data_IF_631549653219
#
_entry.id   IF_631549653219
#
_cell.length_a   1.000
_cell.length_b   1.000
_cell.length_c   1.000
_cell.angle_alpha   90.00
_cell.angle_beta   90.00
_cell.angle_gamma   90.00
#
_symmetry.space_group_name_H-M   'P 1'
#
loop_
_entity.id
_entity.type
_entity.pdbx_description
1 polymer ?
#
# COMPACT_ATOMS: atom_id res chain seq x y z
N UNK A 1 -43.34 11.25 -44.99
CA UNK A 1 -45.37 11.43 -44.80
C UNK A 1 -45.35 11.33 -43.53
N UNK A 2 -45.90 12.39 -42.93
CA UNK A 2 -47.21 12.40 -42.21
C UNK A 2 -47.43 11.86 -41.13
N UNK A 3 -47.82 12.15 -40.55
CA UNK A 3 -48.67 13.06 -39.20
C UNK A 3 -48.88 12.86 -37.94
N UNK A 4 -49.24 13.63 -37.10
CA UNK A 4 -49.59 14.70 -36.36
C UNK A 4 -49.44 14.46 -35.04
N UNK A 5 -49.28 14.71 -33.68
CA UNK A 5 -50.02 15.81 -33.39
C UNK A 5 -51.01 15.01 -32.72
N UNK A 6 -51.38 16.04 -30.94
CA UNK A 6 -52.28 16.65 -30.41
C UNK A 6 -52.30 16.51 -29.15
N UNK A 7 -51.98 17.49 -27.59
CA UNK A 7 -52.53 18.24 -27.05
C UNK A 7 -53.09 18.17 -26.20
N UNK A 8 -53.24 18.12 -25.27
CA UNK A 8 -53.62 18.96 -24.10
C UNK A 8 -53.02 19.90 -22.77
N UNK A 9 -52.89 20.78 -22.53
CA UNK A 9 -52.84 21.51 -21.23
C UNK A 9 -53.98 21.88 -20.57
N UNK A 10 -54.07 21.74 -19.31
CA UNK A 10 -54.64 22.73 -18.27
C UNK A 10 -54.09 23.34 -17.22
N UNK A 11 -54.01 24.27 -16.66
CA UNK A 11 -53.53 25.02 -15.82
C UNK A 11 -54.65 25.16 -14.35
N UNK A 12 -54.65 25.08 -13.42
CA UNK A 12 -54.61 26.49 -12.39
C UNK A 12 -53.75 26.58 -11.44
N UNK A 13 -53.80 27.51 -10.86
CA UNK A 13 -52.92 28.57 -10.29
C UNK A 13 -53.83 28.59 -8.96
N UNK A 14 -53.33 28.72 -7.85
CA UNK A 14 -53.62 29.34 -6.25
C UNK A 14 -52.36 29.91 -5.19
N UNK A 15 -51.78 30.37 -5.31
CA UNK A 15 -51.65 31.48 -3.82
C UNK A 15 -51.59 30.76 -2.62
N UNK A 16 -50.57 30.97 -1.87
CA UNK A 16 -50.59 31.14 -0.35
C UNK A 16 -49.27 31.73 0.05
N UNK A 17 -49.37 32.91 0.49
CA UNK A 17 -48.15 33.63 1.09
C UNK A 17 -48.04 33.10 2.47
N UNK A 18 -47.06 32.71 3.20
CA UNK A 18 -47.03 33.02 4.30
C UNK A 18 -45.46 33.59 4.63
N UNK A 19 -45.30 34.63 5.25
CA UNK A 19 -44.19 35.65 5.55
C UNK A 19 -44.19 34.56 7.12
N UNK A 20 -42.68 34.31 7.04
CA UNK A 20 -41.76 33.49 8.52
C UNK A 20 -40.65 34.39 8.85
N UNK A 21 -40.49 34.62 9.89
CA UNK A 21 -39.46 35.53 10.43
C UNK A 21 -38.21 34.93 10.34
N UNK A 22 -37.07 35.80 9.86
CA UNK A 22 -35.46 35.62 10.22
C UNK A 22 -35.71 35.22 11.88
N UNK A 23 -35.27 33.89 12.37
CA UNK A 23 -34.56 33.65 13.69
C UNK A 23 -33.14 32.96 12.68
N UNK A 24 -32.47 33.76 12.86
CA UNK A 24 -30.73 32.85 12.61
C UNK A 24 -30.06 32.61 13.32
N UNK A 25 -30.56 30.85 13.58
CA UNK A 25 -30.00 30.33 14.33
C UNK A 25 -28.84 30.09 13.28
N UNK A 26 -27.40 30.37 14.00
CA UNK A 26 -25.81 29.18 13.73
C UNK A 26 -26.03 28.03 14.21
N UNK A 27 -26.66 27.58 13.10
CA UNK A 27 -26.41 25.84 12.96
C UNK A 27 -24.88 25.66 12.77
N UNK A 28 -23.96 25.37 13.79
CA UNK A 28 -22.70 24.99 13.66
C UNK A 28 -23.04 23.52 13.11
N UNK A 29 -23.17 23.23 11.60
CA UNK A 29 -23.09 22.13 11.21
C UNK A 29 -21.72 21.18 11.73
N UNK A 30 -22.11 20.34 13.28
CA UNK A 30 -20.70 19.39 12.88
C UNK A 30 -20.80 18.47 11.69
N UNK A 31 -20.39 18.23 10.49
CA UNK A 31 -19.87 17.45 10.13
C UNK A 31 -18.71 16.78 10.39
N UNK A 32 -19.24 15.74 11.61
CA UNK A 32 -18.29 14.70 11.76
C UNK A 32 -17.95 13.93 10.75
N UNK A 33 -16.97 14.26 9.85
CA UNK A 33 -16.59 13.19 9.57
C UNK A 33 -15.39 12.02 10.08
N UNK A 34 -16.24 11.09 10.77
CA UNK A 34 -15.99 10.26 11.69
C UNK A 34 -15.03 9.39 11.02
N UNK A 35 -13.37 9.17 10.68
CA UNK A 35 -13.31 8.67 10.41
C UNK A 35 -12.97 7.38 11.42
N UNK A 36 -13.61 6.50 11.10
CA UNK A 36 -13.47 4.91 11.92
C UNK A 36 -12.58 4.21 11.68
N UNK A 37 -12.06 4.11 13.31
CA UNK A 37 -10.82 3.88 13.84
C UNK A 37 -10.92 2.20 13.96
N UNK A 38 -10.12 1.47 13.61
CA UNK A 38 -9.95 -0.08 14.02
C UNK A 38 -10.52 -0.52 15.20
N UNK A 39 -11.61 -1.34 15.40
CA UNK A 39 -11.86 -2.19 16.45
C UNK A 39 -10.59 -3.38 16.22
N UNK A 40 -10.12 -3.45 16.96
CA UNK A 40 -8.86 -5.23 16.98
C UNK A 40 -9.97 -5.49 18.18
N UNK A 41 -10.68 -6.56 16.95
CA UNK A 41 -11.16 -7.71 17.49
C UNK A 41 -10.21 -8.53 18.38
N UNK A 42 -10.38 -8.82 19.98
CA UNK A 42 -9.81 -9.53 21.01
C UNK A 42 -9.91 -10.93 20.13
N UNK A 43 -8.60 -11.65 19.94
CA UNK A 43 -9.22 -13.00 19.87
C UNK A 43 -9.11 -13.72 21.18
N UNK A 44 -9.90 -13.99 21.40
CA UNK A 44 -10.19 -14.59 22.98
C UNK A 44 -9.35 -14.96 24.00
N UNK A 45 -9.41 -14.19 25.14
CA UNK A 45 -8.53 -14.71 26.08
C UNK A 45 -10.06 -15.48 27.28
N UNK A 46 -9.63 -16.70 27.67
CA UNK A 46 -10.63 -17.32 28.58
C UNK A 46 -10.75 -16.37 29.86
N UNK A 47 -11.88 -16.15 30.13
CA UNK A 47 -12.22 -15.97 31.57
C UNK A 47 -11.04 -16.79 32.50
N UNK A 48 -10.50 -16.08 33.73
CA UNK A 48 -10.05 -16.37 34.73
C UNK A 48 -10.44 -15.10 35.32
N UNK A 49 -11.29 -16.14 36.50
CA UNK A 49 -11.63 -15.24 37.91
C UNK A 49 -10.96 -14.45 38.85
N UNK A 50 -11.30 -13.11 38.79
CA UNK A 50 -9.94 -12.25 39.38
C UNK A 50 -10.43 -12.00 40.98
N UNK A 51 -10.01 -12.67 41.69
CA UNK A 51 -9.87 -12.38 43.42
C UNK A 51 -9.80 -11.03 43.36
N UNK A 52 -10.16 -9.93 44.24
CA UNK A 52 -10.20 -8.52 44.48
C UNK A 52 -9.33 -8.56 45.45
N UNK A 53 -8.20 -8.07 45.15
CA UNK A 53 -7.03 -8.20 45.90
C UNK A 53 -7.27 -5.95 45.95
N UNK A 54 -7.20 -5.74 47.48
CA UNK A 54 -6.74 -4.61 47.31
C UNK A 54 -5.83 -3.63 46.47
N UNK A 55 -6.29 -3.06 45.20
CA UNK A 55 -4.98 -2.27 44.81
C UNK A 55 -4.45 -1.13 46.06
N UNK A 56 -3.48 -1.36 46.49
CA UNK A 56 -2.64 -0.01 46.87
C UNK A 56 -2.31 1.13 45.82
N UNK A 57 -3.10 1.90 45.95
CA UNK A 57 -2.47 2.92 45.00
C UNK A 57 -0.94 2.94 45.13
N UNK A 58 -0.90 3.16 43.73
CA UNK A 58 0.71 3.18 43.29
C UNK A 58 1.31 4.58 43.61
N UNK A 59 2.46 4.86 43.70
CA UNK A 59 2.88 6.12 44.43
C UNK A 59 2.99 6.99 42.17
N UNK A 60 2.36 7.99 42.46
CA UNK A 60 2.19 8.38 41.32
C UNK A 60 3.86 9.06 40.89
N UNK A 61 4.60 8.47 40.04
CA UNK A 61 5.43 8.49 38.79
C UNK A 61 5.44 9.79 38.62
N UNK A 62 5.69 11.18 38.98
CA UNK A 62 5.55 12.09 38.26
C UNK A 62 6.65 12.37 36.61
N UNK A 63 6.96 11.14 36.78
CA UNK A 63 7.35 10.85 35.39
C UNK A 63 6.76 10.47 34.04
N UNK A 64 5.22 10.38 34.48
CA UNK A 64 4.00 9.62 33.59
C UNK A 64 3.09 10.16 33.32
N UNK A 65 3.11 11.87 33.64
CA UNK A 65 2.09 12.52 33.26
C UNK A 65 2.51 13.20 32.11
N UNK A 66 0.98 13.91 31.55
CA UNK A 66 1.19 14.27 30.27
C UNK A 66 2.23 15.35 29.79
N UNK A 67 2.35 15.11 29.25
CA UNK A 67 3.50 16.68 28.60
C UNK A 67 3.44 16.91 26.99
N UNK A 68 3.64 18.09 26.95
CA UNK A 68 3.52 19.00 25.66
C UNK A 68 5.11 18.99 24.78
N UNK A 69 5.02 18.36 23.76
CA UNK A 69 6.33 18.67 22.86
C UNK A 69 5.83 19.26 21.65
N UNK A 70 6.65 19.81 21.00
CA UNK A 70 6.16 20.89 19.77
C UNK A 70 7.20 20.55 18.52
N UNK A 71 6.71 20.84 17.47
CA UNK A 71 7.71 20.62 16.47
C UNK A 71 7.27 21.56 14.99
N UNK A 72 7.65 21.76 14.00
CA UNK A 72 7.12 22.75 13.17
C UNK A 72 5.80 22.37 12.80
N UNK A 73 5.16 20.80 12.72
CA UNK A 73 4.07 20.40 12.10
C UNK A 73 2.89 20.14 13.44
N UNK A 74 3.92 19.85 14.18
CA UNK A 74 3.23 19.32 15.57
C UNK A 74 3.09 19.35 16.52
N UNK A 75 1.69 19.33 17.40
CA UNK A 75 1.66 19.74 18.85
C UNK A 75 1.18 18.69 19.79
N UNK A 76 2.24 18.03 20.44
CA UNK A 76 1.99 16.67 20.88
C UNK A 76 1.50 16.73 22.01
N UNK A 77 0.41 15.88 22.86
CA UNK A 77 0.46 16.05 24.26
C UNK A 77 0.14 14.39 24.09
N UNK A 78 1.15 14.42 25.42
CA UNK A 78 1.02 12.44 25.61
C UNK A 78 2.00 12.39 26.53
N UNK A 79 1.96 10.98 27.53
CA UNK A 79 1.93 10.84 28.61
C UNK A 79 3.31 9.75 28.54
N UNK A 80 4.00 9.73 27.38
CA UNK A 80 4.94 9.03 26.68
C UNK A 80 6.17 9.61 27.31
N UNK A 81 7.14 8.76 27.89
CA UNK A 81 8.79 8.89 28.00
C UNK A 81 9.00 10.27 27.00
N UNK A 82 10.07 10.81 27.35
CA UNK A 82 10.62 11.75 26.25
C UNK A 82 11.41 11.62 24.90
N UNK A 83 12.05 10.63 25.37
CA UNK A 83 12.98 9.90 24.48
C UNK A 83 11.54 8.84 23.33
N UNK A 84 11.31 8.41 23.85
CA UNK A 84 9.57 7.78 22.75
C UNK A 84 8.68 8.83 22.10
N UNK A 85 8.85 10.13 22.78
CA UNK A 85 8.20 10.80 22.00
C UNK A 85 8.26 12.09 21.26
N UNK A 86 10.11 12.03 21.75
CA UNK A 86 10.85 12.93 20.39
C UNK A 86 11.33 11.66 19.23
N UNK A 87 11.15 10.12 19.56
CA UNK A 87 11.03 9.27 18.22
C UNK A 87 9.62 9.67 17.40
N UNK A 88 8.82 9.80 17.87
CA UNK A 88 7.43 9.46 17.61
C UNK A 88 7.11 11.00 16.60
N UNK A 89 7.82 12.33 17.68
CA UNK A 89 7.98 13.46 16.38
C UNK A 89 8.64 13.46 15.28
N UNK A 90 9.96 13.09 16.10
CA UNK A 90 10.90 12.85 14.35
C UNK A 90 9.75 11.64 13.49
N UNK A 91 9.36 11.07 13.37
CA UNK A 91 8.36 9.59 12.66
C UNK A 91 7.23 10.67 11.57
N UNK A 92 6.25 11.45 12.59
CA UNK A 92 5.41 12.20 12.42
C UNK A 92 5.83 13.05 11.74
N UNK A 93 7.04 13.72 11.72
CA UNK A 93 7.25 14.87 10.77
C UNK A 93 8.01 14.79 9.15
N UNK A 94 9.19 13.40 9.58
CA UNK A 94 8.96 12.74 8.32
C UNK A 94 8.23 12.58 7.43
N UNK A 95 6.92 11.82 8.15
CA UNK A 95 6.18 11.64 7.34
C UNK A 95 5.39 12.57 6.67
N UNK A 96 4.84 13.44 7.72
CA UNK A 96 4.26 14.82 7.30
C UNK A 96 5.53 15.56 5.82
N UNK A 97 6.31 16.35 6.24
CA UNK A 97 7.46 16.29 5.26
C UNK A 97 6.89 15.59 3.92
N UNK A 98 7.23 14.05 3.75
CA UNK A 98 6.83 13.33 2.61
C UNK A 98 5.92 13.57 1.36
N UNK A 99 4.41 13.31 2.58
CA UNK A 99 3.06 13.50 2.14
C UNK A 99 2.59 15.30 1.60
N UNK A 100 3.53 16.03 2.32
CA UNK A 100 3.61 17.55 1.97
C UNK A 100 4.07 17.52 0.42
N UNK A 101 4.83 16.85 0.18
CA UNK A 101 5.66 17.01 -0.82
C UNK A 101 5.00 15.94 -1.99
N UNK A 102 4.38 15.33 -1.96
CA UNK A 102 3.52 13.84 -2.59
C UNK A 102 2.36 14.86 -3.32
N UNK A 103 1.76 15.15 -1.92
CA UNK A 103 0.44 15.96 -2.41
C UNK A 103 0.75 17.84 -3.10
N UNK A 104 2.17 17.93 -2.85
CA UNK A 104 2.40 19.38 -3.18
C UNK A 104 1.67 20.49 -2.32
N UNK A 105 1.27 20.40 -1.53
CA UNK A 105 0.75 21.40 -0.46
C UNK A 105 1.08 21.36 1.01
N UNK A 106 2.14 22.02 1.38
CA UNK A 106 3.01 22.54 2.49
C UNK A 106 1.83 22.88 3.93
N UNK A 107 1.85 21.45 5.03
CA UNK A 107 1.16 21.62 6.25
C UNK A 107 1.28 22.96 6.57
N UNK A 108 -0.01 24.10 6.76
CA UNK A 108 0.10 25.42 7.09
C UNK A 108 -0.08 26.17 8.72
N UNK A 109 -0.27 24.56 9.27
CA UNK A 109 -0.35 24.80 10.92
C UNK A 109 -0.09 23.57 11.51
N UNK A 110 0.63 24.20 12.54
CA UNK A 110 0.75 22.25 13.53
C UNK A 110 -0.11 21.50 13.90
N UNK A 111 -0.25 20.35 13.27
CA UNK A 111 -1.55 19.33 14.10
C UNK A 111 -1.88 19.25 15.12
N UNK A 112 -2.65 19.65 15.99
CA UNK A 112 -2.59 18.92 17.59
C UNK A 112 -2.66 17.31 18.05
N UNK A 113 -2.02 16.73 18.29
CA UNK A 113 -2.43 15.28 18.83
C UNK A 113 -2.01 14.74 19.75
N UNK A 114 -3.06 14.12 20.44
CA UNK A 114 -3.24 13.06 21.59
C UNK A 114 -3.21 11.84 21.01
N UNK A 115 -1.65 11.57 22.33
CA UNK A 115 -1.15 10.28 21.80
C UNK A 115 -0.97 9.60 23.53
N UNK A 116 -2.07 8.56 23.71
CA UNK A 116 -2.30 8.16 25.59
C UNK A 116 -1.98 6.96 25.49
N UNK A 117 -0.76 6.56 26.61
CA UNK A 117 -0.04 5.09 26.50
C UNK A 117 -0.87 4.52 27.86
N UNK A 118 -1.21 5.62 28.77
CA UNK A 118 -2.05 5.43 29.83
C UNK A 118 -3.20 5.73 30.26
N UNK A 119 -4.37 6.21 30.48
CA UNK A 119 -5.60 7.02 30.09
C UNK A 119 -5.80 7.67 31.25
N UNK A 120 -4.84 6.47 32.59
CA UNK A 120 -5.54 6.99 34.09
C UNK A 120 -4.85 7.96 34.97
N UNK A 121 -3.49 8.36 34.16
CA UNK A 121 -2.54 9.84 34.57
C UNK A 121 -3.44 10.68 33.88
N UNK A 122 -4.37 11.24 32.70
CA UNK A 122 -4.76 12.06 32.15
C UNK A 122 -5.93 12.48 33.32
N UNK A 123 -6.37 14.01 32.95
CA UNK A 123 -7.53 14.68 34.26
C UNK A 123 -8.55 14.01 33.24
N UNK A 124 -10.17 13.98 34.30
CA UNK A 124 -10.81 14.04 33.90
C UNK A 124 -11.38 15.51 33.03
N UNK A 125 -12.44 15.30 31.77
CA UNK A 125 -12.41 15.91 30.46
C UNK A 125 -11.37 16.26 29.75
N UNK A 126 -9.97 15.57 30.08
CA UNK A 126 -8.82 15.99 29.30
C UNK A 126 -9.37 15.75 27.40
N UNK A 127 -10.49 14.87 27.24
CA UNK A 127 -10.89 14.80 26.03
C UNK A 127 -12.49 14.43 25.68
N UNK A 128 -12.77 14.76 23.96
CA UNK A 128 -14.15 14.86 23.95
C UNK A 128 -14.38 13.43 23.78
N UNK A 129 -15.76 13.23 23.94
CA UNK A 129 -16.32 12.02 24.20
C UNK A 129 -16.18 10.69 23.29
N UNK A 130 -16.27 11.47 21.77
CA UNK A 130 -15.67 10.36 20.54
C UNK A 130 -13.88 10.16 20.57
N UNK A 131 -13.37 11.06 21.25
CA UNK A 131 -11.95 10.56 21.44
C UNK A 131 -11.50 10.10 22.39
N UNK A 132 -12.13 9.96 23.40
CA UNK A 132 -12.35 9.18 24.56
C UNK A 132 -12.86 7.98 23.96
N UNK A 133 -13.42 7.33 23.73
CA UNK A 133 -14.56 6.15 23.18
C UNK A 133 -13.40 5.24 22.45
N UNK A 134 -12.39 5.68 21.73
CA UNK A 134 -11.59 5.55 20.60
C UNK A 134 -10.54 4.82 21.44
N UNK A 135 -9.99 6.08 22.04
CA UNK A 135 -8.64 5.67 23.00
C UNK A 135 -9.43 4.33 23.83
N UNK A 136 -10.16 4.50 24.03
CA UNK A 136 -10.77 3.02 24.97
C UNK A 136 -10.43 1.59 24.32
N UNK A 137 -11.02 2.28 23.29
CA UNK A 137 -11.16 0.74 22.09
C UNK A 137 -9.86 0.37 21.04
N UNK A 138 -8.76 1.08 21.94
CA UNK A 138 -7.47 0.63 21.53
C UNK A 138 -6.69 1.13 20.00
N UNK A 139 -8.24 2.51 20.16
CA UNK A 139 -7.94 2.76 18.55
C UNK A 139 -7.42 4.60 18.95
N UNK A 140 -7.85 5.09 17.33
CA UNK A 140 -7.43 6.38 17.00
C UNK A 140 -8.40 7.25 17.04
N UNK A 141 -8.61 8.70 16.54
CA UNK A 141 -9.44 9.02 15.66
C UNK A 141 -9.30 10.49 15.25
N UNK A 142 -9.48 10.83 14.36
CA UNK A 142 -8.85 12.63 13.58
C UNK A 142 -10.98 13.62 13.88
N UNK A 143 -10.61 14.10 14.60
CA UNK A 143 -11.89 15.15 14.82
C UNK A 143 -11.48 16.28 13.86
N UNK A 144 -11.91 16.84 12.78
CA UNK A 144 -12.25 17.61 11.81
C UNK A 144 -13.08 19.10 12.35
N UNK A 145 -12.66 20.08 12.24
CA UNK A 145 -14.02 21.50 12.18
C UNK A 145 -13.89 22.30 11.27
N UNK A 146 -14.56 22.31 10.55
CA UNK A 146 -14.59 22.94 9.32
C UNK A 146 -15.29 24.47 9.44
N UNK A 147 -14.59 25.60 9.35
CA UNK A 147 -15.55 26.65 8.89
C UNK A 147 -15.53 27.21 7.35
N UNK A 148 -16.86 27.32 7.53
CA UNK A 148 -17.90 27.59 6.09
C UNK A 148 -18.39 28.64 6.10
N UNK A 149 -18.50 29.41 4.92
CA UNK A 149 -19.46 30.69 4.10
C UNK A 149 -20.66 30.19 4.38
N UNK A 150 -21.56 30.78 5.11
CA UNK A 150 -22.63 30.76 5.09
C UNK A 150 -23.61 30.70 3.51
N UNK A 151 -23.85 29.70 2.89
CA UNK A 151 -24.94 29.92 1.46
C UNK A 151 -23.92 29.58 0.23
N UNK A 152 -22.84 29.36 0.69
CA UNK A 152 -21.96 28.62 -0.51
C UNK A 152 -21.46 27.45 -0.12
N UNK A 153 -21.47 26.92 0.75
CA UNK A 153 -20.85 25.82 1.55
C UNK A 153 -19.10 25.54 1.39
N UNK A 154 -18.51 27.04 0.85
CA UNK A 154 -17.01 26.95 0.63
C UNK A 154 -16.53 26.65 2.06
N UNK A 155 -15.23 25.86 2.19
CA UNK A 155 -14.45 25.93 2.72
C UNK A 155 -13.46 26.59 2.87
N UNK A 156 -13.54 27.98 3.97
CA UNK A 156 -12.44 28.98 4.51
C UNK A 156 -11.75 28.46 5.15
N UNK A 157 -11.12 27.33 6.16
CA UNK A 157 -10.29 26.87 7.49
C UNK A 157 -11.03 25.86 7.31
N UNK A 158 -9.93 24.98 8.43
CA UNK A 158 -10.22 23.55 9.05
C UNK A 158 -9.29 23.50 9.68
N UNK A 159 -9.03 23.19 10.97
CA UNK A 159 -8.82 22.50 11.86
C UNK A 159 -8.60 21.08 12.75
N UNK A 160 -7.73 19.67 12.29
CA UNK A 160 -8.02 18.70 12.98
C UNK A 160 -7.17 18.44 14.09
N UNK A 161 -7.52 17.63 15.28
CA UNK A 161 -7.18 17.27 16.32
C UNK A 161 -6.80 15.81 16.05
N UNK A 162 -6.17 14.98 16.69
CA UNK A 162 -5.71 13.63 16.59
C UNK A 162 -5.86 13.07 17.98
N UNK A 163 -6.51 12.13 18.38
CA UNK A 163 -6.72 11.34 19.27
C UNK A 163 -6.56 9.73 19.39
N UNK A 164 -5.66 9.26 19.63
CA UNK A 164 -4.83 7.95 19.53
C UNK A 164 -4.02 7.09 20.33
N UNK A 165 -4.49 5.91 20.71
CA UNK A 165 -3.70 5.51 21.50
C UNK A 165 -1.29 5.28 21.11
N UNK A 166 -0.78 5.28 22.50
CA UNK A 166 0.57 5.37 21.49
C UNK A 166 0.89 3.69 21.23
N UNK A 167 0.28 3.26 20.22
CA UNK A 167 0.68 2.25 19.53
C UNK A 167 1.30 3.08 18.24
N UNK A 168 2.12 2.22 17.34
CA UNK A 168 3.14 2.42 16.40
C UNK A 168 2.65 3.29 15.52
N UNK A 169 1.69 2.51 14.73
CA UNK A 169 0.80 3.04 13.62
C UNK A 169 0.19 4.06 13.32
N UNK A 170 -1.19 3.71 14.59
CA UNK A 170 -2.30 4.60 15.23
C UNK A 170 -1.92 6.51 15.01
N UNK A 171 -0.91 7.04 15.78
CA UNK A 171 -0.74 7.71 15.18
C UNK A 171 -0.28 8.40 14.39
N UNK A 172 0.56 7.67 12.96
CA UNK A 172 0.71 8.02 11.87
C UNK A 172 -0.57 7.85 11.05
N UNK A 173 -1.60 6.90 11.01
CA UNK A 173 -2.49 6.67 10.56
C UNK A 173 -3.72 8.10 10.51
N UNK A 174 -3.92 8.39 12.10
CA UNK A 174 -4.51 9.67 12.16
C UNK A 174 -3.76 11.10 11.91
N UNK A 175 -2.68 10.74 11.54
CA UNK A 175 -2.00 12.32 11.25
C UNK A 175 -2.09 12.38 9.63
N UNK A 176 -2.51 11.33 9.07
CA UNK A 176 -2.72 11.50 7.45
C UNK A 176 -4.22 12.12 7.57
N UNK A 177 -4.81 11.59 7.82
CA UNK A 177 -6.62 12.03 7.53
C UNK A 177 -6.38 13.52 8.60
N UNK A 178 -5.73 14.37 9.57
CA UNK A 178 -5.36 15.64 10.13
C UNK A 178 -4.84 16.23 9.09
N UNK A 179 -3.80 15.59 8.05
CA UNK A 179 -3.13 16.36 7.06
C UNK A 179 -4.14 16.91 6.21
N UNK A 180 -5.31 15.70 5.83
CA UNK A 180 -6.01 16.13 4.76
C UNK A 180 -7.29 16.53 5.01
N UNK A 181 -7.56 16.70 6.10
CA UNK A 181 -8.89 17.25 6.77
C UNK A 181 -8.39 18.88 6.55
N UNK A 182 -7.30 18.88 7.76
CA UNK A 182 -7.23 20.39 7.63
C UNK A 182 -6.53 20.90 6.65
N UNK A 183 -5.73 20.25 5.59
CA UNK A 183 -5.35 21.20 4.41
C UNK A 183 -5.98 21.33 3.09
N UNK A 184 -7.24 20.38 2.75
CA UNK A 184 -8.09 20.19 2.20
C UNK A 184 -9.46 20.34 2.30
N UNK A 185 -10.06 20.26 3.78
CA UNK A 185 -11.51 20.07 4.25
C UNK A 185 -12.01 18.69 3.59
N UNK A 186 -11.03 17.94 3.35
CA UNK A 186 -11.88 16.54 3.12
C UNK A 186 -10.72 15.84 3.10
N UNK A 187 -11.43 14.10 3.19
CA UNK A 187 -10.15 13.30 3.34
C UNK A 187 -10.05 12.29 1.83
N UNK A 188 -11.83 13.11 0.99
CA UNK A 188 -11.80 11.88 0.05
C UNK A 188 -12.42 10.96 0.31
N UNK A 189 -13.26 10.22 -0.72
CA UNK A 189 -13.93 8.79 -0.50
C UNK A 189 -13.34 7.49 0.53
N UNK A 190 -14.25 7.17 0.72
CA UNK A 190 -13.79 6.15 2.20
C UNK A 190 -12.34 5.30 1.46
N UNK A 191 -12.57 4.81 0.24
CA UNK A 191 -11.55 3.59 0.28
C UNK A 191 -10.23 4.29 -0.21
N UNK A 192 -10.35 5.86 -0.67
CA UNK A 192 -9.35 6.23 -0.69
C UNK A 192 -8.32 6.84 0.75
N UNK A 193 -9.23 7.66 1.04
CA UNK A 193 -8.77 7.90 2.59
C UNK A 193 -8.46 7.01 3.69
N UNK A 194 -8.97 5.89 3.94
CA UNK A 194 -8.43 5.00 4.64
C UNK A 194 -7.23 3.91 3.90
N UNK A 195 -7.24 3.89 3.07
CA UNK A 195 -6.07 3.34 1.88
C UNK A 195 -4.67 4.43 2.10
N UNK A 196 -4.74 5.69 1.71
CA UNK A 196 -3.76 6.10 2.41
C UNK A 196 -3.24 6.49 3.97
N UNK A 197 -4.23 6.51 4.65
CA UNK A 197 -4.00 6.50 6.35
C UNK A 197 -3.00 5.20 6.51
N UNK A 198 -3.92 4.05 6.12
CA UNK A 198 -2.83 2.72 6.16
C UNK A 198 -1.83 2.99 5.32
N UNK A 199 -1.21 3.46 4.74
CA UNK A 199 0.05 3.63 3.59
C UNK A 199 0.63 4.16 4.94
N UNK A 200 0.47 5.17 5.48
CA UNK A 200 0.82 5.91 6.68
C UNK A 200 1.46 4.98 8.03
N UNK A 201 0.11 4.37 8.04
CA UNK A 201 -0.06 3.59 9.25
C UNK A 201 1.22 2.55 9.36
N UNK A 202 1.55 1.89 8.16
CA UNK A 202 2.83 0.61 8.29
C UNK A 202 3.78 1.41 6.93
N UNK A 203 4.03 3.35 7.25
CA UNK A 203 5.04 4.00 6.35
C UNK A 203 6.84 3.56 7.38
N UNK A 204 7.60 3.00 7.07
CA UNK A 204 9.03 3.24 7.21
C UNK A 204 9.75 3.93 5.89
N UNK A 205 10.33 4.99 6.55
CA UNK A 205 11.66 5.40 5.93
C UNK A 205 12.50 4.36 5.46
N UNK A 206 12.72 4.81 3.61
CA UNK A 206 13.04 4.19 2.61
C UNK A 206 12.36 2.43 2.21
N UNK A 207 11.47 2.73 3.13
CA UNK A 207 10.51 0.91 2.72
C UNK A 207 9.39 1.16 1.44
N UNK A 208 10.06 0.53 0.83
CA UNK A 208 8.35 0.37 -0.80
C UNK A 208 7.53 -0.85 -0.67
N UNK A 209 8.37 -1.84 -0.09
CA UNK A 209 7.72 -2.90 -0.03
C UNK A 209 6.56 -3.52 0.69
N UNK A 210 5.88 -4.21 0.50
CA UNK A 210 4.59 -4.71 1.76
C UNK A 210 4.92 -4.98 2.84
N UNK A 211 5.03 -3.81 4.27
CA UNK A 211 5.12 -4.31 5.18
C UNK A 211 4.27 -4.11 6.19
N UNK A 212 2.78 -4.33 5.68
CA UNK A 212 1.52 -4.16 6.80
C UNK A 212 1.75 -5.16 8.08
N UNK A 213 0.44 -5.22 8.82
CA UNK A 213 0.85 -6.14 10.27
C UNK A 213 0.55 -7.35 9.24
N UNK A 214 1.22 -8.45 9.91
CA UNK A 214 0.93 -9.72 9.69
C UNK A 214 0.00 -10.70 9.82
N UNK A 215 -1.24 -10.27 10.82
CA UNK A 215 -2.44 -10.49 10.58
C UNK A 215 -3.46 -10.14 9.39
N UNK A 216 -2.63 -8.84 8.93
CA UNK A 216 -3.87 -8.60 7.70
C UNK A 216 -2.74 -9.34 5.66
N UNK A 217 -1.76 -9.96 6.14
CA UNK A 217 -1.36 -10.77 5.25
C UNK A 217 -1.74 -11.86 5.70
N UNK A 218 -2.08 -12.52 6.84
CA UNK A 218 -2.82 -13.61 6.67
C UNK A 218 -4.06 -13.77 6.31
N UNK A 219 -5.05 -12.68 6.62
CA UNK A 219 -5.89 -12.25 6.25
C UNK A 219 -6.25 -12.19 4.98
N UNK A 220 -5.18 -11.32 3.85
CA UNK A 220 -6.14 -11.17 1.93
C UNK A 220 -5.84 -12.59 2.06
N UNK A 221 -4.46 -13.12 2.10
CA UNK A 221 -4.45 -14.30 1.43
C UNK A 221 -5.02 -15.67 1.93
N UNK A 222 -6.06 -16.10 2.97
CA UNK A 222 -7.24 -16.69 3.17
C UNK A 222 -8.26 -16.51 3.00
N UNK A 223 -8.83 -15.14 2.04
CA UNK A 223 -10.01 -14.46 1.84
C UNK A 223 -9.85 -14.38 0.53
N UNK A 224 -11.45 -14.65 0.15
CA UNK A 224 -11.81 -14.34 -1.48
C UNK A 224 -11.72 -12.62 -2.13
N UNK A 225 -10.88 -12.84 -2.57
CA UNK A 225 -10.43 -11.21 -2.91
C UNK A 225 -11.76 -10.42 -3.12
N UNK A 226 -11.62 -9.05 -2.85
CA UNK A 226 -13.01 -8.40 -3.37
C UNK A 226 -12.54 -7.85 -4.45
N UNK A 227 -13.47 -8.12 -5.80
CA UNK A 227 -13.55 -7.15 -6.40
C UNK A 227 -13.24 -5.75 -6.36
N UNK A 228 -12.69 -4.90 -7.24
CA UNK A 228 -12.07 -3.90 -7.60
C UNK A 228 -13.42 -2.70 -7.06
N UNK A 229 -14.47 -2.71 -7.75
CA UNK A 229 -15.87 -1.98 -7.59
C UNK A 229 -16.58 -2.22 -6.43
N UNK A 230 -16.14 -3.10 -5.24
CA UNK A 230 -17.09 -3.55 -4.67
C UNK A 230 -16.14 -2.65 -3.04
N UNK A 231 -14.61 -2.41 -3.34
CA UNK A 231 -13.55 -1.90 -2.74
C UNK A 231 -14.17 0.30 -2.88
N UNK A 232 -13.54 0.38 -4.26
CA UNK A 232 -14.07 2.13 -4.61
C UNK A 232 -15.56 2.66 -4.97
N UNK A 233 -16.42 1.82 -4.46
CA UNK A 233 -18.00 2.20 -4.62
C UNK A 233 -18.89 1.93 -3.61
N UNK A 234 -17.94 1.49 -2.25
CA UNK A 234 -18.16 1.43 -1.17
C UNK A 234 -19.07 2.68 -0.75
N UNK A 235 -20.21 2.71 -0.71
CA UNK A 235 -21.04 4.21 0.01
C UNK A 235 -21.60 3.75 1.31
N UNK A 236 -21.54 2.91 1.93
CA UNK A 236 -21.64 3.01 3.08
C UNK A 236 -20.20 1.85 4.12
N UNK A 237 -20.54 2.99 5.11
CA UNK A 237 -19.46 2.55 6.20
C UNK A 237 -20.45 1.89 7.23
N UNK A 238 -20.68 0.86 7.04
CA UNK A 238 -21.54 0.16 7.28
C UNK A 238 -20.45 -1.38 7.89
N UNK A 239 -20.42 -1.42 10.02
CA UNK A 239 -19.55 -2.11 10.41
C UNK A 239 -17.88 -2.66 10.03
N UNK A 240 -17.61 -0.98 10.00
CA UNK A 240 -16.23 -0.88 9.05
C UNK A 240 -15.42 -1.76 9.79
N UNK A 241 -14.37 -3.10 9.45
CA UNK A 241 -13.79 -3.49 10.72
C UNK A 241 -12.27 -3.46 9.59
N UNK A 242 -11.36 -4.14 10.40
CA UNK A 242 -9.87 -3.66 10.27
C UNK A 242 -9.33 -4.47 8.47
N UNK A 243 -10.52 -5.57 8.29
CA UNK A 243 -10.60 -6.07 6.95
C UNK A 243 -10.61 -5.63 5.65
N UNK A 244 -11.82 -4.11 6.00
CA UNK A 244 -12.06 -3.37 5.44
C UNK A 244 -10.67 -2.80 4.81
N UNK A 245 -10.18 -2.19 5.67
CA UNK A 245 -9.32 -1.51 5.61
C UNK A 245 -7.72 -2.02 4.81
N UNK A 246 -7.61 -3.22 5.03
CA UNK A 246 -6.74 -4.21 4.72
C UNK A 246 -6.80 -4.28 2.66
N UNK A 247 -8.07 -4.22 2.46
CA UNK A 247 -8.38 -3.86 1.24
C UNK A 247 -8.15 -2.79 0.34
N UNK A 248 -8.38 -1.64 0.98
CA UNK A 248 -7.82 -0.44 0.93
C UNK A 248 -6.91 0.00 0.64
N UNK A 249 -6.27 -0.55 1.50
CA UNK A 249 -4.72 -0.34 1.80
C UNK A 249 -4.41 -0.98 0.12
N UNK A 250 -4.04 -2.66 0.45
CA UNK A 250 -3.61 -3.11 -1.05
C UNK A 250 -4.03 -2.74 -2.11
N UNK A 251 -5.32 -1.80 -2.34
CA UNK A 251 -5.44 -1.26 -3.50
C UNK A 251 -4.28 0.02 -3.85
N UNK A 252 -4.22 0.76 -2.85
CA UNK A 252 -3.57 2.18 -2.51
C UNK A 252 -2.10 1.63 -2.61
N UNK A 253 -1.83 1.04 -2.23
CA UNK A 253 -0.09 0.61 -2.18
C UNK A 253 -0.06 -0.02 -3.98
N UNK A 254 -1.00 -0.96 -4.05
CA UNK A 254 -0.65 -0.82 -5.36
C UNK A 254 -0.36 -0.09 -6.74
N UNK A 255 -1.75 0.76 -6.31
CA UNK A 255 -1.38 1.80 -7.24
C UNK A 255 -0.61 2.89 -7.13
N UNK A 256 0.02 2.99 -6.03
CA UNK A 256 0.48 3.94 -5.86
C UNK A 256 2.37 3.16 -6.28
N UNK A 257 2.90 2.56 -6.43
CA UNK A 257 3.90 1.65 -6.52
C UNK A 257 4.31 1.31 -7.60
N UNK A 258 3.05 0.77 -8.54
CA UNK A 258 2.91 0.31 -10.02
C UNK A 258 3.14 1.40 -11.01
N UNK A 259 4.28 0.79 -11.83
CA UNK A 259 4.39 1.81 -12.42
C UNK A 259 3.76 2.00 -13.68
N UNK A 260 2.57 1.02 -13.81
CA UNK A 260 1.74 1.21 -14.87
C UNK A 260 0.68 2.06 -14.07
N UNK A 261 1.00 2.44 -12.75
CA UNK A 261 -0.76 3.38 -12.47
C UNK A 261 -0.25 4.57 -11.50
N UNK A 262 1.19 4.37 -11.06
CA UNK A 262 1.30 5.62 -9.77
C UNK A 262 1.54 7.25 -10.24
N UNK A 263 1.50 7.06 -11.62
CA UNK A 263 1.38 8.35 -12.61
C UNK A 263 0.51 9.33 -12.40
N UNK A 264 -0.96 8.28 -12.28
CA UNK A 264 -2.54 8.63 -12.42
C UNK A 264 -2.62 9.18 -11.02
N UNK A 265 -2.42 8.52 -10.22
CA UNK A 265 -3.08 7.85 -8.69
C UNK A 265 -2.29 9.00 -7.89
N UNK A 266 -1.45 9.98 -7.80
CA UNK A 266 -0.90 11.20 -7.14
C UNK A 266 -2.31 12.42 -7.95
N UNK A 267 -2.70 12.55 -8.79
CA UNK A 267 -3.31 13.45 -9.84
C UNK A 267 -5.19 12.71 -9.18
N UNK A 268 -5.68 12.27 -9.43
CA UNK A 268 -6.19 11.31 -8.90
C UNK A 268 -6.38 11.56 -6.80
N UNK A 269 -5.83 11.51 -6.98
CA UNK A 269 -6.02 11.42 -5.25
C UNK A 269 -6.31 13.25 -5.10
N UNK A 270 -5.23 14.33 -5.48
CA UNK A 270 -5.63 15.57 -5.23
C UNK A 270 -7.25 15.96 -5.50
N UNK A 271 -7.68 15.51 -6.95
CA UNK A 271 -8.68 15.75 -7.48
C UNK A 271 -9.83 15.03 -6.26
N UNK A 272 -9.85 13.60 -5.79
CA UNK A 272 -10.64 13.59 -4.45
C UNK A 272 -10.56 14.66 -2.97
N UNK A 273 -9.24 14.70 -2.72
CA UNK A 273 -8.87 15.94 -2.39
C UNK A 273 -9.63 17.24 -1.66
N UNK A 274 -9.91 17.44 -3.36
CA UNK A 274 -10.43 18.82 -3.53
C UNK A 274 -11.78 18.56 -3.96
N UNK A 275 -12.97 17.58 -3.48
CA UNK A 275 -13.79 17.21 -3.78
C UNK A 275 -14.18 17.75 -5.38
N UNK A 276 -13.55 17.21 -6.08
CA UNK A 276 -13.62 17.40 -8.07
C UNK A 276 -14.70 16.54 -8.18
N UNK A 277 -15.99 17.01 -9.16
CA UNK A 277 -17.08 15.90 -9.45
C UNK A 277 -15.99 15.21 -10.57
N UNK A 278 -15.40 15.35 -11.31
CA UNK A 278 -14.52 14.52 -11.92
C UNK A 278 -13.63 13.47 -11.97
N UNK A 279 -13.02 13.85 -10.11
CA UNK A 279 -12.06 12.91 -9.50
C UNK A 279 -12.80 11.48 -9.60
N UNK A 280 -13.11 10.41 -10.51
CA UNK A 280 -13.14 9.23 -9.61
C UNK A 280 -12.43 8.20 -10.12
N UNK A 281 -12.34 7.20 -9.32
CA UNK A 281 -11.55 5.58 -10.08
C UNK A 281 -11.76 5.80 -11.92
N UNK A 282 -13.05 5.36 -11.69
CA UNK A 282 -13.39 5.24 -12.97
C UNK A 282 -13.30 6.27 -14.16
N UNK A 283 -13.32 7.63 -14.41
CA UNK A 283 -13.13 8.84 -14.72
C UNK A 283 -11.22 8.31 -14.86
N UNK A 284 -10.51 8.20 -14.42
CA UNK A 284 -8.96 7.92 -14.43
C UNK A 284 -8.40 6.56 -14.78
N UNK A 285 -8.90 5.41 -14.26
CA UNK A 285 -8.53 3.87 -14.45
C UNK A 285 -9.53 2.92 -14.83
N UNK A 286 -10.83 3.67 -15.85
CA UNK A 286 -12.20 3.04 -16.38
C UNK A 286 -11.27 2.04 -17.08
N UNK A 287 -10.79 2.80 -18.16
CA UNK A 287 -10.26 2.08 -20.13
C UNK A 287 -9.25 1.16 -19.45
N UNK A 288 -8.59 1.02 -17.77
CA UNK A 288 -7.14 0.37 -17.81
C UNK A 288 -8.07 -0.53 -16.48
N UNK A 289 -9.15 -1.28 -16.33
CA UNK A 289 -9.86 -2.14 -15.33
C UNK A 289 -9.45 -3.46 -15.54
N UNK A 290 -9.35 -3.65 -16.50
CA UNK A 290 -8.81 -5.27 -16.64
C UNK A 290 -7.36 -5.09 -16.26
N UNK A 291 -6.66 -4.61 -16.78
CA UNK A 291 -5.77 -4.34 -16.51
C UNK A 291 -5.04 -4.54 -15.06
N UNK A 292 -5.97 -3.10 -14.16
CA UNK A 292 -5.73 -2.95 -12.64
C UNK A 292 -6.56 -4.51 -12.37
N UNK A 293 -7.56 -4.59 -12.67
CA UNK A 293 -7.99 -5.79 -12.12
C UNK A 293 -7.27 -7.15 -12.10
N UNK A 294 -6.54 -7.16 -13.33
CA UNK A 294 -5.63 -8.66 -13.43
C UNK A 294 -4.31 -8.10 -12.09
N UNK A 295 -3.47 -7.46 -12.51
CA UNK A 295 -2.59 -7.32 -11.78
C UNK A 295 -2.46 -7.12 -10.26
N UNK A 296 -4.01 -6.23 -9.95
CA UNK A 296 -4.31 -6.62 -8.73
C UNK A 296 -4.83 -8.32 -8.00
N UNK A 297 -5.65 -9.09 -8.92
CA UNK A 297 -5.50 -10.68 -8.00
C UNK A 297 -3.90 -10.48 -8.32
N UNK A 298 -3.13 -10.35 -9.02
CA UNK A 298 -2.04 -11.13 -9.30
C UNK A 298 -1.35 -11.06 -7.79
N UNK A 299 -0.79 -9.62 -7.36
CA UNK A 299 -0.45 -9.06 -6.39
C UNK A 299 -1.12 -9.92 -5.12
N UNK A 300 -2.19 -10.05 -4.48
CA UNK A 300 -3.32 -10.35 -3.67
C UNK A 300 -2.72 -12.26 -3.62
N UNK A 301 -2.66 -12.41 -4.90
CA UNK A 301 -2.08 -14.18 -4.63
C UNK A 301 -0.89 -14.01 -4.60
N UNK A 302 0.04 -13.36 -4.73
CA UNK A 302 1.11 -13.55 -3.84
C UNK A 302 1.60 -12.70 -2.85
N UNK A 303 0.71 -11.91 -2.41
CA UNK A 303 0.78 -10.98 -0.90
C UNK A 303 1.31 -11.99 -0.07
N UNK A 304 2.70 -11.14 0.29
CA UNK A 304 3.52 -11.26 1.49
C UNK A 304 4.25 -9.74 1.66
N UNK A 305 5.04 -10.03 3.01
CA UNK A 305 6.18 -9.56 3.46
C UNK A 305 7.35 -9.29 2.68
N UNK A 306 7.55 -8.05 2.04
CA UNK A 306 9.02 -8.08 1.47
C UNK A 306 8.57 -7.66 0.09
N UNK A 307 7.01 -8.18 -0.13
CA UNK A 307 6.31 -8.28 -1.66
C UNK A 307 6.85 -6.64 -1.88
N UNK A 308 7.19 -6.49 -3.38
CA UNK A 308 7.68 -5.22 -4.51
C UNK A 308 6.81 -5.23 -5.43
N UNK A 309 5.95 -4.37 -5.48
CA UNK A 309 4.79 -4.15 -6.66
C UNK A 309 5.77 -3.95 -7.66
N UNK A 310 6.64 -2.59 -7.92
CA UNK A 310 7.45 -2.30 -8.70
C UNK A 310 8.51 -3.25 -9.92
N UNK A 311 9.03 -4.27 -8.92
CA UNK A 311 9.59 -5.35 -9.70
C UNK A 311 8.65 -6.42 -10.16
N UNK A 312 7.30 -6.47 -9.85
CA UNK A 312 6.46 -7.61 -10.43
C UNK A 312 5.11 -6.64 -11.43
N UNK A 313 5.62 -5.66 -11.52
CA UNK A 313 4.34 -5.13 -12.57
C UNK A 313 4.73 -5.93 -14.02
N UNK A 314 3.29 -6.03 -14.67
CA UNK A 314 3.10 -6.37 -15.77
C UNK A 314 3.52 -5.85 -16.69
N UNK A 315 3.83 -6.17 -17.66
CA UNK A 315 4.56 -5.27 -19.10
C UNK A 315 2.97 -5.47 -20.41
N UNK A 316 2.47 -4.19 -20.08
CA UNK A 316 1.34 -3.86 -21.21
C UNK A 316 2.27 -3.85 -22.31
N UNK A 317 3.39 -3.55 -22.52
CA UNK A 317 3.57 -2.28 -23.47
C UNK A 317 4.64 -3.31 -24.75
N UNK A 318 5.22 -4.09 -24.38
CA UNK A 318 5.49 -4.91 -25.07
C UNK A 318 5.42 -5.86 -26.05
N UNK A 319 5.38 -5.63 -27.35
CA UNK A 319 4.81 -6.02 -28.46
C UNK A 319 5.69 -7.54 -28.95
N UNK A 320 4.66 -8.64 -28.42
CA UNK A 320 5.03 -9.55 -29.53
C UNK A 320 4.45 -9.95 -30.73
N UNK A 321 5.68 -11.24 -30.96
CA UNK A 321 5.66 -11.71 -32.33
C UNK A 321 5.67 -12.96 -32.66
N UNK A 322 5.52 -13.91 -33.82
CA UNK A 322 5.80 -15.39 -34.09
C UNK A 322 7.37 -15.24 -34.45
N UNK A 323 8.52 -16.05 -33.81
CA UNK A 323 9.19 -16.69 -34.43
C UNK A 323 9.30 -17.21 -35.80
N UNK A 324 10.37 -17.70 -36.71
CA UNK A 324 10.25 -17.98 -37.36
C UNK A 324 11.69 -18.86 -37.71
N UNK A 325 11.93 -19.84 -38.52
CA UNK A 325 13.06 -20.59 -39.08
C UNK A 325 14.17 -19.56 -39.04
N UNK A 326 14.36 -18.29 -40.11
CA UNK A 326 14.85 -17.38 -40.53
C UNK A 326 14.87 -15.74 -39.11
N UNK A 327 14.12 -15.86 -38.73
CA UNK A 327 13.80 -14.42 -38.08
C UNK A 327 13.58 -15.21 -36.41
N UNK A 328 14.50 -15.12 -35.32
CA UNK A 328 14.47 -15.42 -34.11
C UNK A 328 13.83 -14.51 -33.38
N UNK A 329 13.17 -14.92 -32.05
CA UNK A 329 12.59 -13.80 -31.29
C UNK A 329 14.05 -14.06 -30.18
N UNK A 330 14.12 -12.56 -29.47
CA UNK A 330 15.48 -12.76 -28.63
C UNK A 330 15.24 -11.53 -27.76
N UNK A 331 15.09 -11.89 -26.06
CA UNK A 331 14.63 -11.28 -24.85
C UNK A 331 15.89 -11.55 -24.21
N UNK A 332 16.04 -10.86 -22.98
CA UNK A 332 16.34 -10.30 -21.94
C UNK A 332 15.88 -10.76 -20.76
N UNK A 333 16.04 -11.74 -19.63
CA UNK A 333 15.62 -11.54 -18.52
C UNK A 333 16.16 -11.07 -17.00
N UNK A 334 15.87 -10.29 -16.63
CA UNK A 334 16.54 -9.77 -15.45
C UNK A 334 16.01 -11.42 -14.19
N UNK A 335 16.67 -11.43 -13.11
CA UNK A 335 16.80 -12.24 -11.72
C UNK A 335 15.59 -11.43 -11.11
N UNK A 336 16.00 -10.13 -10.77
CA UNK A 336 15.17 -9.35 -9.28
C UNK A 336 13.84 -8.65 -10.12
N UNK A 337 13.11 -9.65 -11.55
CA UNK A 337 12.14 -8.93 -11.92
C UNK A 337 10.73 -10.21 -11.87
N UNK A 338 9.74 -10.17 -11.83
CA UNK A 338 8.59 -10.95 -11.82
C UNK A 338 8.68 -11.20 -12.71
N UNK A 339 7.21 -11.57 -13.72
CA UNK A 339 6.94 -12.08 -14.86
C UNK A 339 7.69 -11.21 -16.23
N UNK A 340 8.18 -11.12 -17.12
CA UNK A 340 9.01 -10.51 -17.83
C UNK A 340 8.29 -10.96 -19.36
N UNK A 341 8.08 -9.54 -20.37
CA UNK A 341 7.62 -10.14 -21.67
C UNK A 341 8.87 -10.79 -22.32
N UNK A 342 8.96 -12.18 -22.60
CA UNK A 342 10.04 -12.53 -24.11
C UNK A 342 9.65 -12.11 -25.48
N UNK A 343 8.84 -11.14 -25.99
CA UNK A 343 8.53 -11.04 -27.02
C UNK A 343 7.69 -12.11 -27.74
N UNK A 344 8.07 -13.28 -27.45
CA UNK A 344 7.47 -14.35 -27.94
C UNK A 344 5.97 -14.61 -28.30
N UNK A 345 5.03 -15.06 -29.46
CA UNK A 345 3.71 -15.12 -29.28
C UNK A 345 3.83 -16.67 -29.85
N UNK A 346 3.24 -17.78 -29.13
CA UNK A 346 3.49 -18.89 -29.81
C UNK A 346 2.23 -19.77 -29.86
N UNK A 347 2.07 -20.55 -30.62
CA UNK A 347 0.87 -22.12 -30.45
C UNK A 347 1.17 -23.24 -29.76
N UNK A 348 0.03 -23.70 -29.80
CA UNK A 348 0.25 -25.20 -28.86
C UNK A 348 0.90 -26.06 -29.46
N UNK A 349 1.99 -26.42 -29.24
CA UNK A 349 2.81 -27.90 -30.15
C UNK A 349 3.53 -27.13 -31.27
N UNK A 350 3.96 -25.51 -31.27
CA UNK A 350 4.93 -25.13 -32.08
C UNK A 350 6.43 -25.52 -31.12
N UNK A 351 7.67 -26.08 -32.13
CA UNK A 351 8.47 -26.27 -31.64
C UNK A 351 9.94 -25.24 -31.25
N UNK A 352 10.65 -24.65 -30.66
CA UNK A 352 11.36 -23.75 -31.10
C UNK A 352 12.99 -24.85 -30.74
N UNK A 353 14.15 -23.97 -31.21
CA UNK A 353 15.93 -24.07 -31.02
C UNK A 353 15.55 -23.14 -29.88
N UNK A 354 16.16 -23.20 -28.73
CA UNK A 354 16.50 -21.84 -27.38
C UNK A 354 17.97 -21.47 -27.34
N UNK A 355 18.27 -20.86 -26.94
CA UNK A 355 19.74 -20.65 -26.93
C UNK A 355 19.09 -19.97 -25.56
N UNK A 356 20.15 -19.96 -24.55
CA UNK A 356 20.42 -19.53 -22.91
C UNK A 356 21.68 -19.15 -22.68
N UNK A 357 22.23 -17.65 -22.59
CA UNK A 357 22.99 -17.61 -22.07
C UNK A 357 23.32 -16.09 -21.39
N UNK A 358 24.03 -16.63 -19.91
CA UNK A 358 24.33 -15.38 -18.88
C UNK A 358 24.15 -16.32 -17.49
N UNK A 359 23.55 -15.82 -16.47
CA UNK A 359 23.72 -16.17 -15.28
C UNK A 359 22.85 -15.34 -13.68
N UNK A 360 22.66 -16.54 -13.33
CA UNK A 360 22.17 -15.25 -11.85
C UNK A 360 22.60 -15.73 -10.67
N UNK A 361 22.22 -14.65 -9.61
CA UNK A 361 22.26 -15.00 -8.58
C UNK A 361 21.63 -14.54 -7.57
N UNK A 362 20.56 -15.50 -6.48
CA UNK A 362 19.22 -15.17 -6.08
C UNK A 362 19.71 -14.57 -4.34
N UNK A 363 20.84 -14.31 -4.35
CA UNK A 363 21.67 -13.10 -3.17
C UNK A 363 22.81 -12.75 -2.98
N UNK A 364 23.43 -11.80 -2.67
CA UNK A 364 24.06 -11.31 -2.59
C UNK A 364 25.39 -11.81 -2.48
N UNK A 365 25.11 -13.09 -1.46
CA UNK A 365 26.39 -14.23 -1.03
C UNK A 365 25.98 -15.48 -1.42
N UNK A 366 25.01 -15.54 -2.60
CA UNK A 366 24.65 -16.70 -2.67
C UNK A 366 25.62 -17.32 -4.00
N UNK A 367 25.31 -18.67 -4.77
CA UNK A 367 26.30 -19.11 -5.92
C UNK A 367 25.68 -18.41 -7.16
N UNK A 368 26.07 -18.50 -8.30
CA UNK A 368 26.18 -17.88 -9.70
C UNK A 368 25.49 -18.96 -9.98
N UNK A 369 24.12 -19.07 -10.82
CA UNK A 369 23.29 -19.82 -10.78
C UNK A 369 22.68 -19.78 -12.49
N UNK A 370 23.26 -21.49 -13.51
CA UNK A 370 22.60 -20.99 -14.95
C UNK A 370 20.89 -20.53 -14.95
N UNK A 371 20.80 -20.42 -16.22
CA UNK A 371 19.44 -20.54 -16.35
C UNK A 371 18.52 -21.44 -16.11
N UNK A 372 18.65 -22.71 -15.57
CA UNK A 372 18.33 -23.96 -15.27
C UNK A 372 18.74 -24.32 -13.64
N UNK A 373 18.97 -23.55 -12.86
CA UNK A 373 19.01 -23.46 -11.47
C UNK A 373 20.14 -24.40 -10.87
N UNK A 374 21.28 -24.33 -12.14
CA UNK A 374 22.24 -25.44 -11.81
C UNK A 374 23.53 -24.28 -11.53
N UNK A 375 24.02 -24.59 -10.22
CA UNK A 375 25.43 -23.84 -9.66
C UNK A 375 26.54 -23.43 -11.06
N UNK A 376 27.14 -22.49 -11.13
CA UNK A 376 28.16 -22.47 -12.34
C UNK A 376 29.39 -22.01 -11.66
N UNK A 377 30.54 -22.53 -11.95
CA UNK A 377 31.92 -22.11 -11.60
C UNK A 377 32.23 -20.66 -11.73
N UNK A 378 32.03 -20.21 -11.14
CA UNK A 378 32.77 -18.20 -11.07
C UNK A 378 33.82 -18.15 -12.12
N UNK A 379 33.45 -17.14 -12.97
CA UNK A 379 34.43 -17.06 -13.78
C UNK A 379 35.98 -16.48 -12.87
N UNK A 380 36.69 -17.55 -13.54
CA UNK A 380 38.19 -17.25 -12.71
C UNK A 380 38.90 -15.24 -12.75
N UNK A 381 39.15 -14.81 -11.65
CA UNK A 381 39.60 -13.51 -12.35
C UNK A 381 40.30 -13.65 -12.99
N UNK A 382 40.33 -12.73 -14.17
CA UNK A 382 41.58 -12.29 -15.10
C UNK A 382 42.87 -12.04 -14.60
N UNK A 383 44.10 -12.66 -15.02
CA UNK A 383 44.94 -11.70 -14.17
C UNK A 383 45.14 -10.85 -14.43
N UNK A 384 45.05 -9.84 -14.47
CA UNK A 384 45.08 -8.41 -13.79
C UNK A 384 46.36 -8.15 -13.29
N UNK A 385 47.76 -7.35 -14.15
CA UNK A 385 48.67 -7.35 -13.73
C UNK A 385 48.84 -6.51 -11.99
N UNK A 386 49.91 -6.88 -11.57
CA UNK A 386 50.11 -6.24 -9.76
C UNK A 386 50.90 -5.25 -10.12
N UNK A 387 49.54 -4.18 -9.11
CA UNK A 387 49.71 -3.05 -9.00
C UNK A 387 49.55 -3.20 -7.76
N UNK A 388 50.41 -2.64 -7.05
CA UNK A 388 50.56 -2.62 -5.60
C UNK A 388 50.10 -1.69 -4.90
N UNK A 389 48.69 -1.00 -4.54
CA UNK A 389 48.67 -0.03 -4.02
C UNK A 389 47.97 -0.41 -2.62
N UNK A 390 48.83 -0.10 -1.65
CA UNK A 390 48.62 0.31 -0.60
C UNK A 390 47.23 0.99 0.40
N UNK A 391 46.47 0.55 -0.01
CA UNK A 391 44.94 1.26 1.29
C UNK A 391 44.90 0.75 2.59
N UNK A 392 45.06 1.88 3.48
CA UNK A 392 44.75 1.70 4.89
C UNK A 392 43.53 1.22 5.19
N UNK A 393 43.35 0.47 6.08
CA UNK A 393 42.27 0.20 6.44
C UNK A 393 41.29 1.46 7.68
N UNK A 394 40.16 1.49 7.37
CA UNK A 394 39.55 2.14 8.31
C UNK A 394 39.19 1.56 9.38
N UNK A 395 39.10 2.26 10.50
CA UNK A 395 39.21 1.72 11.80
C UNK A 395 37.38 1.78 12.23
N UNK A 396 37.35 -0.05 12.66
CA UNK A 396 35.75 0.12 13.06
C UNK A 396 35.62 0.75 14.11
N UNK A 397 34.64 2.17 14.10
CA UNK A 397 33.51 2.27 15.04
C UNK A 397 32.89 1.29 15.86
N UNK A 398 32.68 0.84 16.74
CA UNK A 398 31.96 0.09 17.35
C UNK A 398 30.71 1.20 17.65
N UNK A 399 29.26 -0.11 17.73
CA UNK A 399 28.09 0.49 17.70
C UNK A 399 27.27 -0.39 17.16
N UNK A 400 27.38 -1.70 18.33
CA UNK A 400 26.22 -2.56 18.17
C UNK A 400 24.69 -1.97 18.72
N UNK A 401 23.87 -1.61 18.49
CA UNK A 401 22.86 -1.66 18.49
C UNK A 401 22.14 -3.07 17.55
N UNK A 402 22.39 -4.03 18.42
CA UNK A 402 21.55 -4.98 17.81
C UNK A 402 19.59 -5.01 18.31
N UNK A 403 18.64 -4.47 17.38
CA UNK A 403 17.41 -4.62 17.65
C UNK A 403 16.75 -6.54 17.32
N UNK A 404 16.29 -6.48 18.42
CA UNK A 404 15.80 -8.03 18.37
C UNK A 404 14.84 -7.90 17.39
N UNK A 405 14.91 -8.19 16.22
CA UNK A 405 13.91 -8.59 15.47
C UNK A 405 13.38 -9.30 16.64
N UNK A 406 12.04 -9.68 16.61
CA UNK A 406 10.74 -10.60 17.05
C UNK A 406 10.97 -11.64 16.14
N UNK A 407 10.91 -12.34 16.18
CA UNK A 407 11.02 -14.08 15.55
C UNK A 407 9.48 -13.53 14.77
N UNK A 408 9.27 -13.35 13.26
CA UNK A 408 8.06 -13.03 13.08
C UNK A 408 7.45 -13.98 12.99
N UNK A 409 6.03 -13.99 13.07
CA UNK A 409 5.20 -15.79 13.28
C UNK A 409 5.49 -16.25 11.54
N UNK A 410 5.46 -17.41 11.69
CA UNK A 410 6.10 -18.29 10.96
C UNK A 410 5.34 -18.68 9.40
N UNK A 411 5.73 -17.30 8.05
CA UNK A 411 4.74 -17.17 7.03
C UNK A 411 4.27 -18.86 6.36
N UNK A 412 3.60 -18.30 5.61
CA UNK A 412 2.72 -19.85 4.75
C UNK A 412 3.86 -20.00 3.90
N UNK A 413 4.97 -20.47 3.96
CA UNK A 413 6.28 -20.98 3.26
C UNK A 413 5.87 -21.01 1.60
N UNK A 414 6.62 -19.93 0.69
CA UNK A 414 6.51 -20.04 -0.77
C UNK A 414 6.62 -21.49 -1.38
N UNK A 415 5.94 -22.25 -2.02
CA UNK A 415 5.64 -23.45 -2.14
C UNK A 415 5.85 -23.58 -3.68
N UNK A 416 6.90 -23.77 -4.43
CA UNK A 416 7.17 -23.96 -6.09
C UNK A 416 7.85 -25.58 -5.88
N UNK A 417 7.00 -25.86 -7.46
CA UNK A 417 7.61 -27.61 -7.56
C UNK A 417 8.88 -26.72 -8.75
N UNK A 418 9.48 -25.34 -9.17
CA UNK A 418 10.70 -25.56 -9.54
C UNK A 418 11.80 -25.49 -8.64
N UNK A 419 13.32 -25.57 -9.49
CA UNK A 419 14.58 -25.36 -8.32
C UNK A 419 15.07 -23.47 -8.30
N UNK A 420 14.86 -23.22 -7.34
CA UNK A 420 15.73 -21.81 -7.34
C UNK A 420 16.40 -21.33 -8.06
N UNK A 421 16.30 -19.92 -8.99
CA UNK A 421 17.20 -19.89 -10.36
C UNK A 421 17.02 -20.71 -11.48
N UNK A 422 15.70 -21.41 -11.17
CA UNK A 422 15.35 -21.90 -12.99
C UNK A 422 14.89 -20.84 -13.42
N UNK A 423 14.71 -21.09 -15.10
CA UNK A 423 14.14 -20.09 -15.73
C UNK A 423 12.95 -20.82 -15.91
N UNK A 424 11.67 -20.15 -15.42
CA UNK A 424 10.41 -20.70 -15.99
C UNK A 424 9.14 -19.91 -16.51
N UNK A 425 8.42 -20.52 -17.32
CA UNK A 425 7.65 -19.98 -18.25
C UNK A 425 5.99 -19.94 -17.89
N UNK A 426 5.27 -19.10 -18.30
CA UNK A 426 4.00 -18.57 -18.24
C UNK A 426 3.54 -18.12 -19.45
N UNK A 427 1.98 -18.53 -20.04
CA UNK A 427 1.43 -17.85 -21.29
C UNK A 427 0.71 -17.01 -20.67
N UNK A 428 0.54 -16.28 -21.12
CA UNK A 428 -0.52 -14.82 -20.57
C UNK A 428 -1.56 -15.08 -22.30
N UNK A 429 -2.78 -15.10 -22.26
CA UNK A 429 -4.10 -15.26 -23.02
C UNK A 429 -5.58 -14.67 -22.59
N UNK A 430 -5.79 -13.27 -23.41
CA UNK A 430 -6.88 -12.27 -22.52
C UNK A 430 -7.01 -12.07 -20.95
N UNK A 431 -6.32 -11.90 -20.46
CA UNK A 431 -5.81 -11.78 -18.87
C UNK A 431 -5.82 -12.70 -18.42
N UNK A 432 -5.92 -13.92 -18.42
CA UNK A 432 -5.66 -15.63 -18.15
C UNK A 432 -4.24 -16.00 -18.15
N UNK A 433 -3.94 -16.77 -17.35
CA UNK A 433 -2.55 -17.50 -17.06
C UNK A 433 -2.07 -18.81 -17.35
N UNK A 434 -1.96 -19.41 -18.12
CA UNK A 434 -1.28 -20.82 -18.49
C UNK A 434 -1.24 -21.06 -16.69
N UNK A 435 -0.90 -22.38 -16.58
CA UNK A 435 -0.15 -23.02 -15.34
C UNK A 435 1.33 -22.48 -15.90
N UNK A 436 2.23 -22.42 -14.49
CA UNK A 436 3.66 -22.18 -15.33
C UNK A 436 4.46 -23.52 -15.44
N UNK A 437 5.39 -23.38 -16.19
CA UNK A 437 5.97 -24.56 -16.74
C UNK A 437 8.24 -24.45 -16.83
N UNK A 438 8.83 -25.15 -16.20
CA UNK A 438 9.70 -24.78 -16.48
C UNK A 438 10.55 -25.13 -18.27
N UNK A 439 11.35 -23.85 -18.45
CA UNK A 439 12.26 -24.20 -19.59
C UNK A 439 12.87 -24.89 -19.49
N UNK A 440 13.51 -25.88 -20.86
CA UNK A 440 14.22 -27.09 -20.97
C UNK A 440 15.62 -27.02 -20.93
N UNK A 441 16.88 -27.50 -20.40
CA UNK A 441 18.25 -27.20 -20.83
C UNK A 441 18.44 -28.02 -21.51
N UNK A 442 17.86 -28.62 -22.30
CA UNK A 442 18.28 -29.49 -23.54
C UNK A 442 18.54 -28.75 -24.74
N UNK A 443 18.10 -27.08 -24.94
CA UNK A 443 18.27 -26.10 -25.93
C UNK A 443 16.70 -26.32 -26.66
N UNK A 444 15.86 -26.81 -26.32
CA UNK A 444 14.50 -27.38 -26.90
C UNK A 444 13.44 -26.29 -26.03
N UNK A 445 12.51 -25.80 -27.00
CA UNK A 445 11.35 -25.64 -26.24
C UNK A 445 10.09 -25.80 -26.73
N UNK A 446 9.16 -26.69 -26.38
CA UNK A 446 7.93 -26.84 -26.77
C UNK A 446 6.88 -26.02 -26.26
N UNK A 447 6.06 -25.40 -27.22
CA UNK A 447 4.57 -24.24 -25.89
C UNK A 447 3.92 -25.01 -25.85
N UNK A 448 3.32 -25.41 -24.60
CA UNK A 448 2.44 -26.08 -23.87
C UNK A 448 0.43 -25.77 -24.76
N UNK A 449 0.59 -24.37 -24.96
CA UNK A 449 -0.54 -23.99 -25.31
C UNK A 449 -0.14 -22.74 -26.08
N UNK A 450 -1.71 -21.60 -26.57
CA UNK A 450 -1.39 -20.70 -27.42
C UNK A 450 -1.19 -19.42 -25.94
N UNK A 451 -0.30 -18.37 -26.88
CA UNK A 451 -0.42 -17.32 -25.90
C UNK A 451 0.98 -16.47 -25.69
N UNK A 452 1.11 -15.17 -25.26
CA UNK A 452 1.83 -14.51 -24.91
C UNK A 452 3.53 -15.03 -24.06
N UNK A 453 4.66 -15.78 -24.40
CA UNK A 453 4.87 -16.20 -23.40
C UNK A 453 5.78 -15.04 -22.42
N UNK A 454 5.65 -15.36 -21.09
CA UNK A 454 6.56 -14.48 -20.23
C UNK A 454 6.91 -15.81 -19.60
N UNK A 455 8.40 -14.84 -19.12
CA UNK A 455 9.45 -15.90 -17.84
C UNK A 455 9.87 -15.08 -17.21
N UNK A 456 10.43 -15.73 -16.16
CA UNK A 456 11.08 -15.12 -15.04
C UNK A 456 12.37 -15.99 -15.00
N UNK A 457 13.13 -15.75 -13.59
CA UNK A 457 13.36 -16.73 -12.58
C UNK A 457 13.36 -17.32 -11.48
N UNK A 458 13.04 -18.09 -11.14
CA UNK A 458 12.45 -18.68 -9.99
C UNK A 458 12.64 -18.64 -8.57
N UNK A 459 11.94 -17.79 -8.27
CA UNK A 459 12.35 -17.56 -6.44
C UNK A 459 10.71 -16.66 -5.68
N UNK A 460 10.95 -16.99 -4.63
CA UNK A 460 9.97 -16.35 -4.00
C UNK A 460 9.91 -14.92 -4.28
N UNK A 461 8.69 -14.54 -4.45
CA UNK A 461 8.23 -13.09 -4.95
C UNK A 461 8.44 -12.39 -4.03
N UNK A 462 8.54 -12.19 -2.56
CA UNK A 462 8.88 -11.69 -1.79
C UNK A 462 10.53 -11.38 -1.28
N UNK A 463 11.20 -11.91 -2.19
CA UNK A 463 12.63 -12.08 -2.17
C UNK A 463 13.49 -11.34 -3.17
N UNK A 464 12.62 -11.11 -4.53
CA UNK A 464 13.34 -10.63 -5.58
C UNK A 464 14.58 -9.55 -5.65
N UNK A 465 14.25 -8.40 -4.48
CA UNK A 465 14.84 -7.04 -4.58
C UNK A 465 16.26 -7.30 -4.49
N UNK A 466 17.13 -8.47 -3.85
CA UNK A 466 18.21 -8.71 -3.65
C UNK A 466 19.13 -10.02 -5.09
N UNK A 467 18.32 -10.07 -5.92
CA UNK A 467 18.59 -10.81 -6.87
C UNK A 467 19.60 -10.05 -8.25
N UNK A 468 20.54 -10.85 -8.43
CA UNK A 468 21.19 -10.33 -9.86
C UNK A 468 21.58 -10.72 -10.68
N UNK A 469 22.05 -10.42 -11.69
CA UNK A 469 22.66 -10.95 -13.03
C UNK A 469 20.90 -11.21 -14.31
N UNK A 470 21.99 -11.44 -15.23
CA UNK A 470 20.06 -11.42 -16.54
C UNK A 470 20.80 -12.58 -17.14
N UNK A 471 19.83 -12.92 -18.46
CA UNK A 471 19.92 -14.32 -19.04
C UNK A 471 19.52 -14.00 -20.25
N UNK A 472 19.98 -14.10 -21.46
CA UNK A 472 19.56 -13.59 -22.51
C UNK A 472 19.07 -15.15 -23.07
N UNK A 473 17.96 -14.70 -23.94
CA UNK A 473 17.29 -15.76 -24.78
C UNK A 473 17.07 -15.66 -26.38
N UNK A 474 17.19 -17.01 -26.95
CA UNK A 474 17.10 -16.54 -28.46
C UNK A 474 16.01 -18.02 -28.74
N UNK A 475 14.96 -17.26 -28.73
CA UNK A 475 13.73 -18.51 -29.85
C UNK A 475 14.04 -18.62 -31.10
N UNK A 476 14.00 -19.92 -31.84
CA UNK A 476 14.16 -19.62 -33.65
C UNK A 476 13.32 -21.17 -33.58
N UNK A 477 11.94 -20.80 -34.61
CA UNK A 477 10.95 -22.14 -35.06
C UNK A 477 11.99 -22.96 -35.38
N UNK A 478 11.64 -24.32 -34.98
CA UNK A 478 12.24 -25.70 -36.00
C UNK A 478 11.20 -25.76 -37.44
#
# INVERSE_FOLDING_TARGET
MKSLLNIARDDISLTANWIVLLLSLVIVSLSSDVAWAQAKGAVGSKEKTADKAKLKRPMTDESNRPRDYRSPNFLLHTDLPKDEADELLKRLETMIGLISKYWGRPNKQPLECFVVRDLSVWPPGAFPPEGLDKIEEGAGVTLTQTRVITGTNQIVGAKATVYAIADRGVPQHEAVHAYCGQNFGHTGPIWYSEGMAEMGQYWHAGESRVNCHPEAVKYIRRSEPKPLNAIVNAREITGDSWENYCWRWALCHLLANNPNYYDRFRPLGLGLLMDKPDATFESVYGSMSKEISFEYLFFLQHFDLGYEVTLTAWDWKTKFRRATSSVPVTCTIEANRGWQASRLLVKAGEEFELIADGSWQLSDEGPLLSPFGEETESPKPAKEGAAASKTTKPKKAGGKAESKLEELPTMIPYQSTFKPGQLVGILFNDYELSEPFAIPSDGSFTAPAEGQLFLRCEEAWNKLADNKGKVNLKFKLK
#
